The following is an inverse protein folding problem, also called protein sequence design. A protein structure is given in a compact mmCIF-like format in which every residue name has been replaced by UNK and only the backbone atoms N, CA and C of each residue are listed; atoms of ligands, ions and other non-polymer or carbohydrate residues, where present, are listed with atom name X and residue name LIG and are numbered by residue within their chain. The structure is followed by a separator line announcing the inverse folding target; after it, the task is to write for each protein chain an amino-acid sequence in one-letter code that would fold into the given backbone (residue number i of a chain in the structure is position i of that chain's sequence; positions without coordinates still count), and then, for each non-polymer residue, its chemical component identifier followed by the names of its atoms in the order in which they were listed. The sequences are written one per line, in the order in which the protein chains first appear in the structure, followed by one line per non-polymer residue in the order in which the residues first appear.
data_IF_027121786497
#
_entry.id   IF_027121786497
#
_cell.length_a   1.000
_cell.length_b   1.000
_cell.length_c   1.000
_cell.angle_alpha   90.00
_cell.angle_beta   90.00
_cell.angle_gamma   90.00
#
_symmetry.space_group_name_H-M   'P 1'
#
loop_
_entity.id
_entity.type
_entity.pdbx_description
1 polymer ?
#
# COMPACT_ATOMS: atom_id res chain seq x y z
N UNK A 1 -30.79 -7.66 -6.70
CA UNK A 1 -30.24 -6.09 -6.85
C UNK A 1 -28.53 -6.89 -6.80
N UNK A 2 -28.17 -6.97 -8.39
CA UNK A 2 -26.53 -7.28 -8.20
C UNK A 2 -25.39 -6.38 -7.89
N UNK A 3 -24.67 -6.49 -7.18
CA UNK A 3 -23.49 -5.54 -7.13
C UNK A 3 -22.22 -5.68 -8.34
N UNK A 4 -22.27 -4.27 -9.13
CA UNK A 4 -21.00 -4.27 -9.96
C UNK A 4 -20.16 -4.42 -9.02
N UNK A 5 -19.27 -5.32 -8.32
CA UNK A 5 -17.96 -5.06 -7.82
C UNK A 5 -17.18 -5.35 -8.94
N UNK A 6 -16.80 -3.65 -8.70
CA UNK A 6 -14.66 -3.70 -9.29
C UNK A 6 -14.53 -4.68 -9.13
N UNK A 7 -13.41 -5.44 -10.18
CA UNK A 7 -12.84 -6.48 -9.85
C UNK A 7 -11.80 -6.61 -8.85
N UNK A 8 -10.96 -4.69 -9.30
CA UNK A 8 -10.59 -4.50 -8.25
C UNK A 8 -10.32 -4.03 -7.04
N UNK A 9 -9.45 -4.38 -6.07
CA UNK A 9 -10.35 -3.75 -4.62
C UNK A 9 -10.15 -2.44 -4.67
N UNK A 10 -10.61 -1.78 -3.74
CA UNK A 10 -10.53 0.22 -3.39
C UNK A 10 -9.52 0.26 -2.55
N UNK A 11 -8.97 1.45 -3.74
CA UNK A 11 -7.60 1.71 -2.68
C UNK A 11 -7.63 1.58 -0.96
N UNK A 12 -6.37 1.27 -0.34
CA UNK A 12 -6.63 0.59 0.64
C UNK A 12 -6.90 2.41 1.79
N UNK A 13 -7.14 2.72 3.16
CA UNK A 13 -7.77 3.35 3.89
C UNK A 13 -6.92 4.49 4.09
N UNK A 14 -5.63 3.99 4.39
CA UNK A 14 -4.39 4.95 5.00
C UNK A 14 -3.97 5.63 3.44
N UNK A 15 -4.02 5.05 1.85
CA UNK A 15 -3.68 6.61 1.12
C UNK A 15 -4.08 7.96 1.48
N UNK A 16 -5.24 8.35 2.26
CA UNK A 16 -5.93 9.54 2.96
C UNK A 16 -4.78 10.17 3.76
N UNK A 17 -3.86 9.71 4.39
CA UNK A 17 -2.36 10.31 4.98
C UNK A 17 -1.63 10.77 4.03
N UNK A 18 -1.63 10.32 3.01
CA UNK A 18 -0.48 11.54 2.04
C UNK A 18 -1.06 12.63 1.51
N UNK A 19 -2.14 12.83 1.69
CA UNK A 19 -3.12 13.80 0.87
C UNK A 19 -1.88 15.09 0.59
N UNK A 20 -1.16 15.75 1.75
CA UNK A 20 0.16 16.77 1.91
C UNK A 20 1.52 16.66 1.34
N UNK A 21 1.40 15.22 1.06
CA UNK A 21 2.92 14.58 0.96
C UNK A 21 4.10 14.82 -0.54
N UNK A 22 3.35 15.19 -1.14
CA UNK A 22 3.97 15.90 -2.18
C UNK A 22 4.35 17.66 -1.51
N UNK A 23 3.72 18.23 -1.33
CA UNK A 23 4.15 19.83 -0.35
C UNK A 23 4.84 19.28 0.98
N UNK A 24 4.68 18.54 1.81
CA UNK A 24 5.42 18.33 2.98
C UNK A 24 5.66 16.45 3.27
N UNK A 25 6.83 16.49 2.97
CA UNK A 25 6.94 14.82 2.66
C UNK A 25 7.27 14.10 4.31
N UNK A 26 7.30 15.51 5.37
CA UNK A 26 6.58 14.37 6.54
C UNK A 26 5.63 14.83 6.84
N UNK A 27 4.63 15.12 6.14
CA UNK A 27 3.20 15.04 6.41
C UNK A 27 2.56 13.29 6.62
N UNK A 28 3.21 12.58 5.77
CA UNK A 28 2.64 11.02 5.95
C UNK A 28 3.54 10.32 7.27
N UNK A 29 3.09 8.83 7.91
CA UNK A 29 4.14 8.21 8.95
C UNK A 29 4.94 8.01 7.92
N UNK A 30 6.29 7.55 8.74
CA UNK A 30 7.55 6.99 8.30
C UNK A 30 7.39 5.33 7.72
N UNK A 31 7.34 4.76 6.47
CA UNK A 31 7.16 3.26 6.57
C UNK A 31 7.72 2.73 7.30
N UNK A 32 6.80 1.82 7.43
CA UNK A 32 7.19 0.25 9.27
C UNK A 32 8.88 0.00 8.25
N UNK A 33 9.31 -0.56 9.79
CA UNK A 33 10.96 -1.18 9.45
C UNK A 33 10.62 -2.77 8.32
N UNK A 34 11.30 -3.13 7.73
CA UNK A 34 11.52 -4.71 7.28
C UNK A 34 11.09 -5.38 8.18
N UNK A 35 10.61 -6.43 7.43
CA UNK A 35 9.92 -7.31 8.77
C UNK A 35 11.06 -8.44 8.31
N UNK A 36 11.63 -8.79 9.85
CA UNK A 36 12.78 -10.15 9.69
C UNK A 36 11.72 -11.25 10.38
N UNK A 37 11.63 -12.21 9.00
CA UNK A 37 11.01 -13.78 9.12
C UNK A 37 10.39 -14.33 8.20
N UNK A 38 9.14 -15.02 8.26
CA UNK A 38 8.41 -15.87 7.40
C UNK A 38 7.80 -15.12 6.31
N UNK A 39 8.09 -13.76 6.17
CA UNK A 39 7.28 -12.81 4.76
C UNK A 39 8.50 -12.65 3.76
N UNK A 40 9.81 -13.02 3.96
CA UNK A 40 10.86 -12.66 2.65
C UNK A 40 10.12 -13.10 1.40
N UNK A 41 10.57 -12.26 0.36
CA UNK A 41 10.16 -12.71 -0.95
C UNK A 41 11.14 -14.29 -1.14
N UNK A 42 10.02 -15.06 -1.99
CA UNK A 42 10.68 -16.19 -2.58
C UNK A 42 10.20 -16.24 -3.72
N UNK A 43 11.75 -16.02 -5.24
CA UNK A 43 11.62 -15.81 -6.17
C UNK A 43 11.56 -14.43 -6.73
N UNK A 44 11.61 -14.54 -8.05
CA UNK A 44 11.64 -12.75 -8.19
C UNK A 44 11.09 -13.66 -9.85
N UNK A 45 9.58 -12.57 -10.06
CA UNK A 45 8.77 -12.58 -11.50
C UNK A 45 9.17 -11.53 -12.04
N UNK A 46 10.64 -12.01 -12.66
CA UNK A 46 10.96 -10.75 -13.94
C UNK A 46 11.60 -12.17 -14.43
N UNK A 47 11.35 -12.25 -15.94
CA UNK A 47 11.97 -12.87 -17.13
C UNK A 47 11.94 -11.72 -18.11
#
# INVERSE_FOLDING_TARGET
MAATSSAYPPPPPFYRLYKDYLQNPSSAPEPPPPIEGTYMLYGSNYT
#
